data_IF_696075873931
#
_entry.id   IF_696075873931
#
_cell.length_a   1.000
_cell.length_b   1.000
_cell.length_c   1.000
_cell.angle_alpha   90.00
_cell.angle_beta   90.00
_cell.angle_gamma   90.00
#
_symmetry.space_group_name_H-M   'P 1'
#
loop_
_entity.id
_entity.type
_entity.pdbx_description
1 polymer ?
#
# COMPACT_ATOMS: atom_id res chain seq x y z
N UNK A 1 -17.56 -3.94 -18.93
CA UNK A 1 -16.86 -3.15 -18.09
C UNK A 1 -17.37 -3.85 -16.50
N UNK A 2 -16.78 -4.60 -15.90
CA UNK A 2 -17.13 -5.41 -14.83
C UNK A 2 -16.79 -4.62 -13.81
N UNK A 3 -18.08 -4.41 -13.03
CA UNK A 3 -17.59 -2.93 -11.79
C UNK A 3 -17.09 -3.89 -10.58
N UNK A 4 -16.07 -3.88 -9.91
CA UNK A 4 -15.69 -4.33 -8.50
C UNK A 4 -16.65 -4.01 -7.25
N UNK A 5 -17.32 -4.72 -6.70
CA UNK A 5 -18.12 -4.97 -5.77
C UNK A 5 -17.10 -4.08 -4.67
N UNK A 6 -18.11 -3.53 -3.70
CA UNK A 6 -17.41 -2.68 -3.39
C UNK A 6 -17.34 -3.65 -1.89
N UNK A 7 -16.79 -3.74 -0.94
CA UNK A 7 -17.12 -4.42 0.49
C UNK A 7 -17.44 -3.46 1.40
N UNK A 8 -17.72 -2.34 0.71
CA UNK A 8 -18.20 -1.54 2.10
C UNK A 8 -19.73 -0.68 2.12
N UNK A 9 -20.70 -0.78 3.63
CA UNK A 9 -21.76 -0.06 3.25
C UNK A 9 -22.22 1.26 3.36
N UNK A 10 -23.13 1.52 2.87
CA UNK A 10 -23.23 2.98 2.79
C UNK A 10 -22.39 3.96 3.47
N UNK A 11 -21.70 4.10 4.62
CA UNK A 11 -21.16 4.67 4.90
C UNK A 11 -19.43 4.69 5.62
N UNK A 12 -18.71 3.86 5.03
CA UNK A 12 -17.20 3.29 5.80
C UNK A 12 -16.21 4.43 6.05
N UNK A 13 -16.13 4.18 7.47
CA UNK A 13 -14.74 4.60 8.01
C UNK A 13 -13.67 4.94 7.54
N UNK A 14 -13.40 6.50 7.22
CA UNK A 14 -11.89 7.01 6.74
C UNK A 14 -10.57 6.54 8.04
N UNK A 15 -9.82 5.49 7.19
CA UNK A 15 -8.87 5.04 7.60
C UNK A 15 -7.18 5.82 7.10
N UNK A 16 -6.51 5.99 7.79
CA UNK A 16 -4.99 5.96 7.27
C UNK A 16 -4.08 5.14 7.46
N UNK A 17 -3.55 4.81 6.19
CA UNK A 17 -2.24 4.25 6.34
C UNK A 17 -1.15 4.54 6.57
N UNK A 18 0.02 4.88 7.59
CA UNK A 18 1.34 5.53 6.95
C UNK A 18 2.63 4.75 7.54
N UNK A 19 3.50 5.34 7.45
CA UNK A 19 5.20 3.99 8.20
C UNK A 19 4.45 4.27 8.91
N UNK A 20 3.83 4.13 10.38
CA UNK A 20 3.47 4.18 11.80
C UNK A 20 3.20 2.78 11.68
N UNK A 21 2.31 2.33 10.62
CA UNK A 21 1.17 1.42 10.83
C UNK A 21 1.00 0.78 9.29
N UNK A 22 1.59 1.26 8.58
CA UNK A 22 1.55 -0.11 7.56
C UNK A 22 1.57 -1.33 7.55
N UNK A 23 2.42 -1.76 8.48
CA UNK A 23 2.81 -3.41 8.84
C UNK A 23 1.56 -4.18 9.62
N UNK A 24 0.88 -3.09 10.14
CA UNK A 24 -0.15 -3.84 10.24
C UNK A 24 -1.58 -4.00 9.54
N UNK A 25 -1.12 -3.40 7.98
CA UNK A 25 -2.03 -4.75 6.88
C UNK A 25 -1.85 -5.94 6.75
N UNK A 26 -2.64 -6.66 6.62
CA UNK A 26 -2.71 -8.17 6.26
C UNK A 26 -1.93 -8.93 4.93
N UNK A 27 -1.97 -7.74 4.11
CA UNK A 27 -1.09 -7.61 3.01
C UNK A 27 -0.07 -7.76 3.05
N UNK A 28 0.78 -6.93 3.64
CA UNK A 28 1.82 -6.32 3.94
C UNK A 28 2.76 -7.08 4.52
N UNK A 29 2.01 -7.91 5.42
CA UNK A 29 2.56 -9.04 6.39
C UNK A 29 2.70 -10.23 6.09
N UNK A 30 2.39 -10.25 4.25
CA UNK A 30 2.25 -11.39 3.50
C UNK A 30 3.69 -11.28 2.76
N UNK A 31 4.04 -9.99 2.41
CA UNK A 31 5.63 -9.42 2.03
C UNK A 31 6.71 -10.26 2.55
N UNK A 32 7.56 -10.47 2.35
CA UNK A 32 9.39 -10.95 3.37
C UNK A 32 9.45 -9.63 3.94
N UNK A 33 10.03 -10.13 5.25
CA UNK A 33 10.50 -9.19 5.80
C UNK A 33 11.47 -8.26 4.86
N UNK A 34 12.47 -8.37 4.40
CA UNK A 34 13.22 -7.34 3.76
C UNK A 34 12.72 -6.31 2.64
N UNK A 35 11.07 -6.90 1.66
CA UNK A 35 10.06 -5.95 0.83
C UNK A 35 9.60 -5.02 2.05
N UNK A 36 9.26 -5.23 3.54
CA UNK A 36 8.77 -4.55 4.22
C UNK A 36 9.47 -3.25 4.84
N UNK A 37 11.12 -3.97 5.33
CA UNK A 37 12.36 -3.41 5.70
C UNK A 37 11.93 -2.02 4.35
N UNK A 38 12.25 -2.38 3.18
CA UNK A 38 12.47 -1.80 1.93
C UNK A 38 11.70 -0.83 2.53
N UNK A 39 10.46 -0.77 2.28
CA UNK A 39 9.16 0.09 2.57
C UNK A 39 9.44 1.15 3.41
N UNK A 40 9.91 0.58 5.07
CA UNK A 40 10.02 1.33 5.87
C UNK A 40 11.55 2.38 5.63
N UNK A 41 12.82 1.96 5.38
CA UNK A 41 13.85 2.59 4.82
C UNK A 41 13.26 3.90 3.66
N UNK A 42 12.78 3.58 2.80
CA UNK A 42 11.87 4.78 1.84
C UNK A 42 10.94 5.79 2.26
N UNK A 43 10.00 5.17 3.56
CA UNK A 43 9.07 5.75 3.83
C UNK A 43 9.89 6.66 4.81
N UNK A 44 10.97 5.87 5.06
CA UNK A 44 11.55 7.80 6.33
C UNK A 44 12.38 8.70 5.26
N UNK A 45 12.51 8.50 4.42
CA UNK A 45 12.79 9.60 3.46
C UNK A 45 11.78 10.27 2.55
N UNK A 46 10.76 9.24 1.92
CA UNK A 46 9.99 10.05 1.51
C UNK A 46 8.29 9.94 2.30
N UNK A 47 7.70 10.76 2.54
CA UNK A 47 6.52 10.56 3.11
C UNK A 47 5.35 9.75 2.28
N UNK A 48 4.41 8.95 3.05
CA UNK A 48 3.10 8.53 2.33
C UNK A 48 2.37 8.07 3.00
N UNK A 49 1.09 8.27 2.37
CA UNK A 49 0.09 8.08 3.21
C UNK A 49 -0.96 7.40 2.18
N UNK A 50 -1.61 6.33 2.63
CA UNK A 50 -2.73 5.91 1.97
C UNK A 50 -4.13 6.06 3.10
N UNK A 51 -5.20 5.91 1.93
CA UNK A 51 -6.75 5.54 3.20
C UNK A 51 -6.90 3.96 2.86
N UNK A 52 -7.99 3.81 3.76
CA UNK A 52 -8.46 2.12 3.36
C UNK A 52 -9.33 2.28 2.13
N UNK A 53 -9.97 2.48 1.27
CA UNK A 53 -10.38 2.96 -0.06
C UNK A 53 -9.38 2.75 -0.97
N UNK A 54 -8.21 3.10 -0.78
CA UNK A 54 -7.08 2.83 -1.76
C UNK A 54 -6.29 1.32 -1.53
N UNK A 55 -6.39 1.13 -0.09
CA UNK A 55 -5.89 0.02 0.05
C UNK A 55 -6.62 -1.39 -0.03
N UNK A 56 -7.64 -1.22 -0.26
CA UNK A 56 -8.95 -2.56 0.29
C UNK A 56 -9.78 -2.30 -1.32
N UNK A 57 -9.92 -1.03 -2.34
CA UNK A 57 -10.63 -1.20 -3.45
C UNK A 57 -10.03 -0.90 -4.53
N UNK A 58 -8.96 -0.38 -4.06
CA UNK A 58 -8.07 -0.05 -5.64
C UNK A 58 -7.12 -0.67 -6.15
N UNK A 59 -5.94 -1.24 -4.99
CA UNK A 59 -5.06 -2.12 -5.34
C UNK A 59 -5.42 -3.48 -5.18
N UNK A 60 -4.51 -3.80 -6.70
CA UNK A 60 -4.99 -5.51 -7.32
C UNK A 60 -3.96 -5.90 -6.49
N UNK A 61 -4.22 -6.65 -5.13
CA UNK A 61 -2.87 -7.37 -4.30
C UNK A 61 -2.59 -8.85 -5.29
N UNK A 62 -3.25 -9.22 -6.21
CA UNK A 62 -3.12 -10.36 -6.54
C UNK A 62 -1.60 -10.09 -7.66
N UNK A 63 -1.38 -8.61 -7.92
CA UNK A 63 -1.00 -8.37 -9.55
C UNK A 63 0.37 -8.03 -8.53
N UNK A 64 1.18 -7.97 -7.25
CA UNK A 64 1.53 -7.02 -6.92
C UNK A 64 3.03 -8.08 -7.20
N UNK A 65 4.14 -7.04 -7.83
CA UNK A 65 4.32 -5.52 -7.23
C UNK A 65 4.06 -4.57 -9.12
N UNK A 66 3.46 -5.04 -9.86
CA UNK A 66 3.25 -4.27 -10.91
C UNK A 66 1.76 -3.46 -11.60
N UNK A 67 0.87 -3.89 -10.11
CA UNK A 67 -0.26 -3.10 -9.82
C UNK A 67 0.13 -1.37 -9.87
N UNK A 68 -0.57 -0.88 -10.63
CA UNK A 68 -0.28 0.55 -10.73
C UNK A 68 -0.99 1.27 -9.81
N UNK A 69 -1.48 1.10 -8.76
CA UNK A 69 -2.25 1.71 -7.83
C UNK A 69 -1.44 1.43 -6.12
N UNK A 70 -1.08 -0.17 -6.24
CA UNK A 70 0.27 -0.39 -5.29
C UNK A 70 1.73 0.69 -5.57
N UNK A 71 1.71 1.10 -7.15
CA UNK A 71 3.12 1.24 -7.23
C UNK A 71 3.26 2.78 -7.05
N UNK A 72 2.11 3.38 -7.03
CA UNK A 72 1.84 4.96 -7.19
C UNK A 72 1.60 5.26 -5.66
N UNK A 73 1.46 4.28 -4.50
CA UNK A 73 1.08 4.82 -3.40
C UNK A 73 1.83 4.44 -1.97
N UNK A 74 2.41 3.27 -2.31
CA UNK A 74 3.24 2.76 -1.57
C UNK A 74 4.93 2.60 -1.63
N UNK A 75 5.36 2.98 -0.55
CA UNK A 75 7.31 3.12 -0.98
C UNK A 75 7.87 1.86 -1.58
N UNK A 76 8.71 2.16 -2.35
CA UNK A 76 9.56 1.15 -3.50
C UNK A 76 11.05 1.56 -3.19
N UNK A 77 11.54 0.57 -3.13
CA UNK A 77 13.11 0.94 -3.13
C UNK A 77 13.75 1.57 -4.52
N UNK A 78 13.28 1.25 -5.79
CA UNK A 78 13.70 2.26 -6.17
C UNK A 78 13.40 3.63 -6.66
N UNK A 79 12.12 4.47 -5.58
CA UNK A 79 11.95 5.31 -5.40
C UNK A 79 13.65 6.32 -4.74
N UNK A 80 14.25 5.48 -4.38
CA UNK A 80 15.84 5.84 -3.70
C UNK A 80 16.92 5.77 -5.05
N UNK A 81 17.61 7.13 -5.28
CA UNK A 81 18.24 6.60 -6.21
C UNK A 81 19.59 5.96 -5.73
N UNK A 82 20.53 4.66 -6.64
CA UNK A 82 21.57 3.99 -6.03
C UNK A 82 22.95 5.23 -5.86
N UNK A 83 23.40 5.07 -4.98
CA UNK A 83 24.80 6.09 -5.29
C UNK A 83 25.46 6.06 -6.16
#
# INVERSE_FOLDING_TARGET
MTYQESVWDDSPSLKSYTLSNFRDLPHIQNLSEEKQFEMEVVGNVLPFKANNYVVEQLIDWNNIPTDPMYVLTFPQRGMLKPE
#
